data_IF_651339228572
#
_entry.id   IF_651339228572
#
_cell.length_a   1.000
_cell.length_b   1.000
_cell.length_c   1.000
_cell.angle_alpha   90.00
_cell.angle_beta   90.00
_cell.angle_gamma   90.00
#
_symmetry.space_group_name_H-M   'P 1'
#
loop_
_entity.id
_entity.type
_entity.pdbx_description
1 polymer ?
#
# COMPACT_ATOMS: atom_id res chain seq x y z
N UNK A 1 22.40 -53.92 -35.10
CA UNK A 1 22.83 -52.62 -35.65
C UNK A 1 21.55 -52.16 -36.31
N UNK A 2 20.45 -51.60 -35.77
CA UNK A 2 19.28 -50.48 -36.35
C UNK A 2 17.98 -50.18 -35.65
N UNK A 3 17.78 -48.82 -34.92
CA UNK A 3 16.59 -48.01 -34.69
C UNK A 3 15.31 -49.10 -34.54
N UNK A 4 14.94 -48.62 -33.13
CA UNK A 4 13.32 -48.36 -33.38
C UNK A 4 13.27 -47.50 -32.29
N UNK A 5 12.90 -46.30 -32.78
CA UNK A 5 12.26 -45.25 -32.20
C UNK A 5 10.58 -45.58 -32.19
N UNK A 6 10.54 -45.06 -30.59
CA UNK A 6 8.65 -44.90 -30.35
C UNK A 6 8.25 -43.77 -29.77
N UNK A 7 7.60 -42.94 -30.22
CA UNK A 7 7.05 -41.84 -29.95
C UNK A 7 6.36 -41.77 -28.65
N UNK A 8 7.00 -40.35 -27.93
CA UNK A 8 5.88 -39.59 -27.43
C UNK A 8 4.40 -40.05 -27.51
N UNK A 9 4.10 -39.79 -26.24
CA UNK A 9 2.86 -39.33 -26.01
C UNK A 9 2.88 -39.59 -24.56
N UNK A 10 3.32 -38.47 -23.48
CA UNK A 10 2.43 -38.25 -21.97
C UNK A 10 1.82 -36.86 -22.07
N UNK A 11 0.70 -37.18 -22.37
CA UNK A 11 -0.60 -36.23 -22.03
C UNK A 11 -0.10 -35.89 -20.96
N UNK A 12 -0.73 -34.13 -21.03
CA UNK A 12 -0.13 -33.15 -19.82
C UNK A 12 -1.20 -33.94 -18.47
N UNK A 13 -0.09 -33.71 -17.64
CA UNK A 13 -0.48 -34.20 -16.02
C UNK A 13 -1.76 -34.13 -15.81
N UNK A 14 -2.42 -35.18 -15.32
CA UNK A 14 -3.59 -35.62 -15.08
C UNK A 14 -3.65 -35.33 -13.79
N UNK A 15 -4.53 -33.55 -13.32
CA UNK A 15 -4.53 -33.67 -11.92
C UNK A 15 -5.39 -34.12 -11.03
N UNK A 16 -4.78 -34.92 -10.11
CA UNK A 16 -5.91 -35.96 -9.46
C UNK A 16 -6.25 -35.52 -8.13
N UNK A 17 -7.54 -35.34 -8.51
CA UNK A 17 -8.60 -34.84 -7.42
C UNK A 17 -8.93 -35.88 -6.50
N UNK A 18 -8.41 -35.96 -4.99
CA UNK A 18 -9.07 -37.26 -4.03
C UNK A 18 -7.80 -37.13 -3.28
N UNK A 19 -7.76 -38.22 -2.15
CA UNK A 19 -6.73 -38.37 -1.18
C UNK A 19 -5.04 -38.63 -1.27
N UNK A 20 -4.83 -38.69 -3.10
CA UNK A 20 -3.84 -38.53 -3.04
C UNK A 20 -2.98 -37.41 -4.03
N UNK A 21 -3.39 -36.19 -3.86
CA UNK A 21 -3.03 -35.00 -4.39
C UNK A 21 -1.66 -34.57 -3.83
N UNK A 22 -1.15 -34.45 -4.68
CA UNK A 22 0.51 -34.50 -4.13
C UNK A 22 0.94 -32.32 -3.47
N UNK A 23 -0.16 -31.72 -3.87
CA UNK A 23 -0.56 -30.25 -3.33
C UNK A 23 -0.30 -30.39 -2.12
N UNK A 24 0.31 -29.55 -0.98
CA UNK A 24 0.80 -29.52 0.23
C UNK A 24 -0.54 -28.78 0.69
N UNK A 25 -1.18 -29.03 1.46
CA UNK A 25 -2.19 -29.14 2.59
C UNK A 25 -2.23 -27.38 2.59
N UNK A 26 -0.98 -26.52 2.84
CA UNK A 26 -1.37 -25.14 3.02
C UNK A 26 -0.90 -24.18 1.40
N UNK A 27 -0.54 -25.48 0.54
CA UNK A 27 -1.30 -24.94 -1.03
C UNK A 27 -2.46 -24.84 -1.56
N UNK A 28 -2.92 -25.67 -1.40
CA UNK A 28 -4.39 -26.13 -0.65
C UNK A 28 -5.47 -24.93 -0.56
N UNK A 29 -5.39 -24.70 0.84
CA UNK A 29 -5.86 -23.73 1.25
C UNK A 29 -5.69 -22.47 0.64
N UNK A 30 -4.45 -21.80 1.03
CA UNK A 30 -4.03 -20.68 0.03
C UNK A 30 -5.15 -20.80 -1.14
N UNK A 31 -5.15 -21.71 -2.12
CA UNK A 31 -5.53 -21.60 -3.90
C UNK A 31 -7.27 -21.53 -3.04
N UNK A 32 -7.93 -21.93 -2.38
CA UNK A 32 -9.41 -21.61 -2.42
C UNK A 32 -9.59 -20.98 -1.10
N UNK A 33 -8.71 -20.27 -0.78
CA UNK A 33 -9.34 -19.03 -0.09
C UNK A 33 -8.77 -17.79 -1.24
N UNK A 34 -7.75 -18.04 -1.76
CA UNK A 34 -7.46 -16.74 -3.28
C UNK A 34 -8.79 -16.80 -4.08
N UNK A 35 -9.37 -18.40 -4.60
CA UNK A 35 -10.45 -18.63 -5.01
C UNK A 35 -11.89 -17.81 -4.71
N UNK A 36 -11.92 -18.17 -3.31
CA UNK A 36 -12.60 -17.24 -2.50
C UNK A 36 -13.14 -16.01 -2.54
N UNK A 37 -11.80 -15.41 -2.11
CA UNK A 37 -11.59 -14.14 -2.26
C UNK A 37 -11.71 -13.45 -3.59
N UNK A 38 -11.50 -13.95 -4.50
CA UNK A 38 -11.92 -13.27 -5.84
C UNK A 38 -13.61 -13.50 -6.35
N UNK A 39 -14.18 -14.58 -5.98
CA UNK A 39 -15.64 -14.14 -5.92
C UNK A 39 -15.87 -12.65 -4.84
N UNK A 40 -15.27 -12.74 -3.64
CA UNK A 40 -16.00 -11.70 -2.82
C UNK A 40 -15.41 -10.30 -3.58
N UNK A 41 -14.09 -10.48 -3.87
CA UNK A 41 -13.77 -8.78 -4.56
C UNK A 41 -15.09 -8.73 -5.88
N UNK A 42 -15.68 -10.23 -6.82
CA UNK A 42 -16.72 -9.50 -7.92
C UNK A 42 -18.04 -9.44 -7.08
N UNK A 43 -18.11 -10.08 -6.19
CA UNK A 43 -19.68 -9.22 -5.51
C UNK A 43 -19.26 -8.02 -5.19
N UNK A 44 -17.96 -7.72 -4.16
CA UNK A 44 -17.82 -6.36 -3.47
C UNK A 44 -17.95 -4.87 -4.70
N UNK A 45 -17.30 -5.81 -5.93
CA UNK A 45 -17.03 -4.77 -7.19
C UNK A 45 -18.49 -4.67 -7.67
N UNK A 46 -19.82 -5.71 -7.53
CA UNK A 46 -20.45 -5.67 -7.95
C UNK A 46 -21.77 -5.04 -7.33
N UNK A 47 -21.60 -4.53 -5.72
CA UNK A 47 -22.47 -4.28 -5.00
C UNK A 47 -22.20 -2.58 -4.65
N UNK A 48 -20.60 -2.19 -5.27
CA UNK A 48 -20.50 -1.15 -5.15
C UNK A 48 -20.87 -0.05 -6.81
N UNK A 49 -21.28 -1.29 -7.85
CA UNK A 49 -21.36 -0.48 -8.41
C UNK A 49 -23.04 -0.17 -8.36
N UNK A 50 -23.62 -0.99 -7.77
CA UNK A 50 -25.24 -1.05 -7.38
C UNK A 50 -25.10 0.14 -6.49
N UNK A 51 -24.43 0.77 -6.03
CA UNK A 51 -24.78 1.29 -4.77
C UNK A 51 -24.02 2.95 -4.56
N UNK A 52 -23.19 2.87 -5.64
CA UNK A 52 -22.59 4.06 -6.26
C UNK A 52 -21.68 4.30 -4.51
N UNK A 53 -20.50 4.95 -5.02
CA UNK A 53 -19.37 4.56 -4.34
C UNK A 53 -19.32 5.91 -3.38
N UNK A 54 -20.06 5.93 -2.12
CA UNK A 54 -19.94 7.21 -1.38
C UNK A 54 -18.45 8.02 -0.90
N UNK A 55 -18.47 9.07 -1.74
CA UNK A 55 -17.28 9.86 -1.80
C UNK A 55 -17.24 10.53 -0.13
N UNK A 56 -16.16 10.86 0.37
CA UNK A 56 -15.90 11.24 1.96
C UNK A 56 -16.63 12.42 1.81
N UNK A 57 -17.18 12.94 2.82
CA UNK A 57 -17.19 14.40 2.58
C UNK A 57 -16.13 15.19 3.06
N UNK A 58 -15.39 15.92 2.65
CA UNK A 58 -14.12 16.89 3.04
C UNK A 58 -14.68 17.78 3.48
N UNK A 59 -14.19 18.24 5.03
CA UNK A 59 -14.30 19.54 5.45
C UNK A 59 -13.62 20.75 4.68
N UNK A 60 -14.12 22.41 4.53
CA UNK A 60 -12.72 23.27 4.15
C UNK A 60 -11.72 23.23 4.62
N UNK A 61 -10.88 23.68 4.63
CA UNK A 61 -9.51 23.67 5.05
C UNK A 61 -9.79 24.64 6.23
N UNK A 62 -9.08 24.60 7.25
CA UNK A 62 -9.23 25.14 8.92
C UNK A 62 -7.99 26.48 9.31
N UNK A 63 -6.82 26.00 8.50
CA UNK A 63 -5.46 26.74 8.84
C UNK A 63 -4.69 26.37 7.66
N UNK A 64 -3.38 27.15 7.34
CA UNK A 64 -2.57 26.40 7.41
C UNK A 64 -1.75 25.34 8.03
N UNK A 65 -1.03 24.50 7.43
CA UNK A 65 -0.09 23.44 8.13
C UNK A 65 0.50 23.80 8.88
N UNK A 66 1.69 24.75 8.66
CA UNK A 66 2.18 25.24 9.56
C UNK A 66 1.75 26.00 11.02
N UNK A 67 0.79 26.39 10.97
CA UNK A 67 0.23 26.93 12.16
C UNK A 67 -0.96 25.84 13.11
N UNK A 68 -0.98 24.84 12.78
CA UNK A 68 -1.97 23.81 13.27
C UNK A 68 -1.14 23.32 14.41
N UNK A 69 -2.00 22.66 15.20
CA UNK A 69 -1.09 22.19 16.45
C UNK A 69 -0.35 20.81 16.14
N UNK A 70 -0.54 19.77 15.15
CA UNK A 70 -0.10 18.66 14.91
C UNK A 70 1.16 19.52 13.66
N UNK A 71 1.72 20.15 13.70
CA UNK A 71 2.73 20.60 12.99
C UNK A 71 4.17 20.34 13.16
N UNK A 72 4.38 19.96 14.38
CA UNK A 72 5.63 20.01 14.81
C UNK A 72 5.85 18.43 14.97
N UNK A 73 5.03 17.49 14.79
CA UNK A 73 4.86 16.48 14.86
C UNK A 73 4.54 16.09 13.29
N UNK A 74 4.44 16.16 12.77
CA UNK A 74 4.01 16.21 11.34
C UNK A 74 5.17 16.66 10.69
N UNK A 75 5.74 17.53 10.56
CA UNK A 75 6.88 18.09 10.21
C UNK A 75 8.44 17.08 10.27
N UNK A 76 7.97 17.36 11.92
CA UNK A 76 9.49 15.63 12.22
C UNK A 76 9.18 14.24 11.62
N UNK A 77 8.43 13.65 11.99
CA UNK A 77 7.93 12.86 11.53
C UNK A 77 8.30 12.48 9.85
N UNK A 78 7.49 13.55 8.97
CA UNK A 78 7.92 13.48 7.63
C UNK A 78 9.27 13.43 7.27
N UNK A 79 10.00 14.43 7.81
CA UNK A 79 11.21 14.30 7.70
C UNK A 79 12.15 13.04 7.78
N UNK A 80 12.08 12.28 9.25
CA UNK A 80 12.39 11.12 9.52
C UNK A 80 12.08 9.72 8.47
N UNK A 81 10.85 9.77 8.38
CA UNK A 81 10.07 9.45 7.34
C UNK A 81 10.53 9.19 6.07
N UNK A 82 10.86 9.91 5.32
CA UNK A 82 11.68 10.42 4.17
C UNK A 82 13.32 10.39 4.35
N UNK A 83 13.96 10.60 5.31
CA UNK A 83 15.26 9.76 5.41
C UNK A 83 15.61 8.24 5.68
N UNK A 84 14.35 7.65 6.26
CA UNK A 84 14.19 5.89 6.26
C UNK A 84 14.10 5.51 4.91
N UNK A 85 12.72 6.22 4.41
CA UNK A 85 12.85 5.73 3.19
C UNK A 85 14.28 5.59 1.92
N UNK A 86 14.30 6.63 2.32
CA UNK A 86 15.93 7.11 0.76
C UNK A 86 16.34 5.74 1.80
N UNK A 87 17.06 5.22 2.77
CA UNK A 87 18.44 4.55 3.02
C UNK A 87 18.07 3.40 2.16
N UNK A 88 18.92 2.81 1.98
CA UNK A 88 19.44 1.36 1.04
C UNK A 88 18.81 0.38 2.20
N UNK A 89 18.43 -1.22 2.19
CA UNK A 89 18.28 -2.32 2.81
C UNK A 89 19.82 -2.46 3.29
N UNK A 90 21.02 -2.37 2.78
CA UNK A 90 22.30 -2.25 3.56
C UNK A 90 22.42 -1.64 4.11
N UNK A 91 22.12 -0.12 4.63
CA UNK A 91 21.90 1.34 5.22
C UNK A 91 21.16 0.99 6.46
N UNK A 92 20.18 0.40 6.41
CA UNK A 92 19.09 0.29 7.22
C UNK A 92 19.55 -0.91 8.33
N UNK A 93 20.20 -1.25 8.46
CA UNK A 93 20.61 -2.46 9.47
C UNK A 93 20.61 -3.85 8.67
N UNK A 94 21.33 -4.85 9.72
CA UNK A 94 20.85 -6.58 9.30
C UNK A 94 19.33 -7.01 10.07
N UNK A 95 19.06 -7.86 9.20
CA UNK A 95 18.28 -8.62 9.60
C UNK A 95 16.41 -7.97 8.41
N UNK A 96 16.73 -7.75 7.49
CA UNK A 96 15.58 -7.36 6.32
C UNK A 96 15.51 -8.49 5.59
N UNK A 97 14.56 -9.12 5.49
CA UNK A 97 14.46 -10.46 4.89
C UNK A 97 12.91 -10.17 3.89
N UNK A 98 13.67 -10.33 2.61
CA UNK A 98 12.65 -10.41 1.11
C UNK A 98 12.00 -11.29 1.70
N UNK A 99 10.20 -10.92 1.48
CA UNK A 99 9.09 -11.80 1.73
C UNK A 99 8.02 -11.99 0.26
N UNK A 100 8.24 -11.26 -0.42
CA UNK A 100 7.25 -11.17 -1.87
C UNK A 100 8.65 -10.38 -3.00
N UNK A 101 8.45 -11.32 -4.01
CA UNK A 101 9.26 -10.54 -5.42
C UNK A 101 7.77 -10.86 -6.12
N UNK A 102 7.65 -10.14 -7.14
CA UNK A 102 6.90 -10.27 -8.19
C UNK A 102 7.02 -9.01 -9.86
N UNK A 103 8.11 -8.99 -10.68
CA UNK A 103 8.69 -8.20 -11.68
C UNK A 103 9.37 -7.34 -10.95
N UNK A 104 9.33 -6.33 -10.99
CA UNK A 104 9.72 -5.05 -10.26
C UNK A 104 9.33 -4.74 -9.12
N UNK A 105 8.92 -5.58 -8.43
CA UNK A 105 8.39 -5.16 -7.01
C UNK A 105 9.10 -6.12 -6.13
N UNK A 106 9.39 -5.84 -5.07
CA UNK A 106 10.45 -6.23 -4.14
C UNK A 106 9.87 -5.94 -2.80
N UNK A 107 8.99 -6.69 -1.94
CA UNK A 107 9.06 -6.27 -0.38
C UNK A 107 9.54 -7.20 0.81
N UNK A 108 10.32 -6.32 1.41
CA UNK A 108 11.09 -6.68 3.39
C UNK A 108 10.57 -6.12 4.14
N UNK A 109 10.51 -7.49 5.05
CA UNK A 109 10.63 -7.21 6.10
C UNK A 109 11.40 -7.35 7.39
N UNK A 110 11.21 -6.99 8.56
CA UNK A 110 12.38 -7.06 9.57
C UNK A 110 11.16 -7.85 10.63
N UNK A 111 11.77 -8.79 11.30
CA UNK A 111 10.73 -9.30 12.45
C UNK A 111 11.08 -8.25 13.36
N UNK A 112 9.67 -7.99 14.11
CA UNK A 112 10.22 -7.04 15.15
C UNK A 112 8.84 -6.82 16.32
N UNK A 113 8.96 -7.47 17.68
CA UNK A 113 7.67 -7.40 18.58
C UNK A 113 8.43 -6.26 19.73
N UNK A 114 7.29 -5.82 20.16
CA UNK A 114 7.14 -5.25 21.48
C UNK A 114 6.22 -5.23 21.80
N UNK A 115 6.18 -5.37 23.37
CA UNK A 115 5.31 -6.04 24.35
C UNK A 115 4.53 -6.99 24.03
N UNK A 116 5.26 -7.72 22.94
CA UNK A 116 4.59 -9.26 22.44
C UNK A 116 3.40 -8.83 21.73
N UNK A 117 3.22 -7.48 21.06
CA UNK A 117 2.98 -7.42 19.55
C UNK A 117 3.77 -7.45 18.46
N UNK A 118 3.34 -8.36 17.20
CA UNK A 118 3.77 -7.79 16.14
C UNK A 118 4.07 -6.82 15.82
N UNK A 119 5.20 -6.24 15.49
CA UNK A 119 5.03 -4.55 14.67
C UNK A 119 6.59 -4.34 13.60
N UNK A 120 6.21 -5.70 13.29
CA UNK A 120 7.52 -6.16 11.92
C UNK A 120 7.66 -5.16 10.96
N UNK A 121 8.36 -4.32 10.91
CA UNK A 121 8.64 -2.95 9.89
C UNK A 121 8.99 -3.22 9.03
N UNK A 122 7.70 -2.86 7.80
CA UNK A 122 7.95 -3.15 6.49
C UNK A 122 8.67 -2.16 5.47
N UNK A 123 9.36 -2.62 4.36
CA UNK A 123 9.97 -1.97 3.35
C UNK A 123 9.64 -2.68 2.13
N UNK A 124 8.66 -1.63 0.91
CA UNK A 124 9.00 -2.17 -0.20
C UNK A 124 9.14 -1.05 -1.44
N UNK A 125 10.11 -2.17 -2.39
CA UNK A 125 10.08 -1.16 -3.67
C UNK A 125 9.58 -1.55 -4.73
N UNK A 126 9.02 -0.66 -5.99
CA UNK A 126 8.14 -0.87 -6.41
C UNK A 126 8.50 0.15 -7.76
N UNK A 127 8.86 -0.26 -9.10
CA UNK A 127 9.07 0.47 -10.27
C UNK A 127 8.00 -0.42 -11.38
N UNK A 128 6.77 1.57 -11.38
CA UNK A 128 5.65 1.53 -12.48
C UNK A 128 6.15 2.32 -13.41
N UNK A 129 5.87 1.53 -14.74
CA UNK A 129 6.24 2.74 -16.26
C UNK A 129 4.93 3.39 -16.61
N UNK A 130 4.52 4.43 -16.63
CA UNK A 130 3.55 5.61 -17.53
C UNK A 130 2.81 6.54 -16.22
N UNK A 131 3.60 6.52 -14.98
CA UNK A 131 2.84 7.27 -14.24
C UNK A 131 4.08 8.32 -13.27
N UNK A 132 3.70 9.27 -13.20
CA UNK A 132 4.80 10.10 -11.63
C UNK A 132 4.31 9.99 -10.36
N UNK A 133 5.34 9.95 -9.58
CA UNK A 133 5.47 10.06 -8.34
C UNK A 133 4.17 10.99 -8.00
N UNK A 134 4.04 12.13 -8.26
CA UNK A 134 2.84 13.24 -8.44
C UNK A 134 1.56 12.58 -8.29
N UNK A 135 1.21 11.91 -9.31
CA UNK A 135 0.03 10.91 -9.29
C UNK A 135 0.19 10.20 -8.46
N UNK A 136 1.30 9.05 -8.42
CA UNK A 136 0.69 7.96 -7.29
C UNK A 136 0.68 8.66 -5.87
N UNK A 137 1.07 9.77 -5.33
CA UNK A 137 0.95 10.57 -3.86
C UNK A 137 -0.32 11.01 -4.16
N UNK A 138 -0.65 11.81 -5.26
CA UNK A 138 -1.84 12.44 -5.21
C UNK A 138 -3.01 11.62 -4.75
N UNK A 139 -3.18 9.84 -5.72
CA UNK A 139 -4.28 9.27 -5.37
C UNK A 139 -4.23 8.44 -4.18
N UNK A 140 -3.06 8.42 -3.89
CA UNK A 140 -2.42 8.05 -2.22
C UNK A 140 -2.97 8.61 -1.04
N UNK A 141 -3.00 10.05 -1.25
CA UNK A 141 -3.30 10.96 -0.47
C UNK A 141 -5.23 11.11 -0.39
N UNK A 142 -5.63 11.04 -1.29
CA UNK A 142 -6.68 11.91 -1.63
C UNK A 142 -8.20 11.27 -1.44
N UNK A 143 -8.95 11.91 -0.06
CA UNK A 143 -9.75 10.64 0.43
C UNK A 143 -10.64 10.12 -0.59
N UNK A 144 -11.10 10.95 -1.83
CA UNK A 144 -12.54 10.65 -2.80
C UNK A 144 -11.92 9.69 -3.72
N UNK A 145 -10.88 8.86 -3.72
CA UNK A 145 -10.70 7.79 -4.64
C UNK A 145 -10.28 6.78 -3.63
N UNK A 146 -10.06 6.79 -1.73
CA UNK A 146 -9.95 6.04 -1.53
C UNK A 146 -10.55 4.42 -1.84
N UNK A 147 -11.90 4.40 -1.39
CA UNK A 147 -12.58 3.13 -1.74
C UNK A 147 -12.08 2.57 -3.37
N UNK A 148 -12.12 3.29 -4.09
CA UNK A 148 -11.17 2.81 -5.40
C UNK A 148 -10.56 1.62 -5.33
N UNK A 149 -9.37 1.67 -4.55
CA UNK A 149 -8.13 1.03 -4.35
C UNK A 149 -8.66 -0.21 -3.18
N UNK A 150 -8.33 0.74 -2.05
CA UNK A 150 -8.81 -0.05 -0.84
C UNK A 150 -9.49 -0.80 -0.24
N UNK A 151 -9.45 -2.16 -0.49
CA UNK A 151 -9.89 -3.52 -0.23
C UNK A 151 -9.93 -3.74 1.29
N UNK A 152 -9.36 -3.06 1.97
CA UNK A 152 -9.51 -3.77 3.97
C UNK A 152 -10.60 -2.22 4.39
N UNK A 153 -10.60 -1.35 3.68
CA UNK A 153 -11.68 -0.08 4.73
C UNK A 153 -13.01 -0.49 4.80
N UNK A 154 -13.81 -1.15 5.87
CA UNK A 154 -15.32 -0.61 5.98
C UNK A 154 -15.52 0.92 5.84
N UNK A 155 -14.91 1.82 6.77
CA UNK A 155 -15.44 3.24 6.56
C UNK A 155 -14.10 3.87 6.53
N UNK A 156 -14.15 4.99 6.25
CA UNK A 156 -13.73 6.55 6.33
C UNK A 156 -14.48 7.53 6.20
N UNK A 157 -14.01 8.86 7.39
CA UNK A 157 -14.67 10.02 8.00
C UNK A 157 -13.35 10.66 8.09
N UNK A 158 -13.33 11.90 7.24
CA UNK A 158 -12.46 13.59 7.36
C UNK A 158 -12.57 14.02 8.20
N UNK A 159 -12.07 13.90 9.81
CA UNK A 159 -12.28 14.40 10.76
C UNK A 159 -12.24 15.65 10.64
N UNK A 160 -11.29 16.40 10.02
CA UNK A 160 -11.01 17.29 10.18
C UNK A 160 -9.59 17.80 8.45
N UNK A 161 -10.27 18.56 7.90
CA UNK A 161 -9.14 19.71 6.74
C UNK A 161 -8.37 20.29 7.40
N UNK A 162 -7.40 19.98 7.36
CA UNK A 162 -6.24 21.40 8.19
C UNK A 162 -5.51 21.95 7.12
N UNK A 163 -5.02 21.66 5.85
CA UNK A 163 -5.10 22.37 4.59
C UNK A 163 -5.01 21.68 3.46
N UNK A 164 -5.16 21.86 2.20
CA UNK A 164 -4.87 21.40 1.00
C UNK A 164 -3.88 20.14 0.85
N UNK A 165 -2.86 19.92 1.82
CA UNK A 165 -1.50 18.78 1.73
C UNK A 165 -1.52 17.87 3.18
N UNK A 166 -2.66 18.87 4.17
CA UNK A 166 -2.64 17.73 5.37
C UNK A 166 -4.42 17.26 5.86
N UNK A 167 -4.78 15.98 6.32
CA UNK A 167 -6.17 15.57 6.94
C UNK A 167 -5.96 14.97 7.75
N UNK A 168 -6.55 15.09 8.53
CA UNK A 168 -7.12 14.33 9.97
C UNK A 168 -7.86 12.99 9.59
N UNK A 169 -7.96 11.77 9.74
CA UNK A 169 -8.69 10.67 8.78
C UNK A 169 -9.19 9.47 10.32
N UNK A 170 -10.01 9.28 10.80
CA UNK A 170 -10.83 8.07 11.13
C UNK A 170 -11.41 7.18 10.64
N UNK A 171 -10.87 5.49 10.17
CA UNK A 171 -10.85 4.75 9.58
C UNK A 171 -11.22 3.32 10.10
N UNK A 172 -11.94 2.64 9.80
CA UNK A 172 -12.18 1.42 10.55
C UNK A 172 -11.96 0.27 9.29
N UNK A 173 -11.27 -0.45 10.04
CA UNK A 173 -11.25 -1.89 8.99
C UNK A 173 -11.88 -2.94 8.79
N UNK A 174 -12.29 -3.95 8.09
CA UNK A 174 -12.80 -5.14 7.64
C UNK A 174 -12.45 -6.01 9.02
N UNK A 175 -12.92 -6.39 10.06
CA UNK A 175 -12.88 -7.47 10.61
C UNK A 175 -12.44 -8.82 10.15
N UNK A 176 -11.13 -9.04 10.85
CA UNK A 176 -9.78 -10.35 10.42
C UNK A 176 -10.45 -11.30 11.83
N UNK A 177 -11.38 -12.20 11.44
CA UNK A 177 -11.10 -13.72 12.83
C UNK A 177 -10.17 -14.40 12.87
N UNK A 178 -9.73 -14.50 13.67
CA UNK A 178 -10.86 -14.40 15.22
C UNK A 178 -10.60 -12.61 16.21
N UNK A 179 -10.02 -12.03 15.17
CA UNK A 179 -9.26 -11.16 16.27
C UNK A 179 -10.62 -10.02 16.20
N UNK A 180 -10.67 -8.39 17.12
CA UNK A 180 -11.83 -8.19 16.72
C UNK A 180 -11.68 -6.62 16.33
N UNK A 181 -12.26 -6.02 15.36
CA UNK A 181 -12.52 -5.18 14.45
C UNK A 181 -11.40 -4.01 14.36
N UNK A 182 -10.59 -3.26 13.94
CA UNK A 182 -9.47 -2.60 14.32
C UNK A 182 -10.44 -0.95 13.80
N UNK A 183 -9.63 0.29 14.53
CA UNK A 183 -9.99 1.60 13.84
C UNK A 183 -8.44 2.20 14.09
N UNK A 184 -8.39 2.97 13.38
CA UNK A 184 -7.05 4.12 13.24
C UNK A 184 -7.60 5.73 13.17
N UNK A 185 -7.29 6.49 14.01
CA UNK A 185 -6.82 7.52 13.77
C UNK A 185 -5.51 8.47 13.74
N UNK A 186 -5.28 8.94 12.16
CA UNK A 186 -3.98 9.51 11.52
C UNK A 186 -4.28 10.76 10.84
N UNK A 187 -3.26 11.24 11.28
CA UNK A 187 -3.12 12.80 10.05
C UNK A 187 -2.14 12.01 8.70
N UNK A 188 -2.67 12.30 7.53
CA UNK A 188 -1.81 11.99 6.49
C UNK A 188 -1.69 13.38 5.91
N UNK A 189 -0.30 13.70 5.29
CA UNK A 189 0.52 14.61 5.05
C UNK A 189 1.35 14.32 3.83
N UNK A 190 0.96 15.15 2.67
CA UNK A 190 1.52 15.32 1.28
C UNK A 190 2.65 16.59 1.27
N UNK A 191 3.65 15.80 0.47
CA UNK A 191 4.95 16.82 0.25
C UNK A 191 5.37 16.62 -0.51
N UNK A 192 6.45 17.61 -1.58
CA UNK A 192 6.50 17.75 -2.62
C UNK A 192 8.57 18.24 -1.88
N UNK A 193 9.27 17.14 -2.39
CA UNK A 193 10.64 17.78 -1.99
C UNK A 193 11.41 17.66 -3.15
N UNK A 194 12.64 18.93 -2.95
CA UNK A 194 13.60 18.43 -4.18
C UNK A 194 14.17 17.29 -3.95
N UNK A 195 14.78 17.05 -5.32
CA UNK A 195 15.44 15.84 -6.06
C UNK A 195 17.00 16.06 -5.85
N UNK A 196 17.80 15.80 -4.33
CA UNK A 196 19.11 16.27 -4.20
C UNK A 196 19.94 15.24 -5.00
N UNK A 197 19.51 13.77 -5.50
CA UNK A 197 20.40 13.10 -6.11
C UNK A 197 20.87 13.19 -7.38
N UNK A 198 19.54 14.03 -7.86
CA UNK A 198 19.34 14.38 -9.81
C UNK A 198 18.46 15.53 -9.85
N UNK A 199 19.46 16.42 -9.96
CA UNK A 199 19.24 18.36 -9.51
C UNK A 199 17.85 18.63 -11.21
N UNK A 200 18.62 17.95 -12.09
CA UNK A 200 17.55 18.52 -13.15
C UNK A 200 16.66 17.23 -13.19
N UNK A 201 16.63 16.67 -12.57
CA UNK A 201 15.65 15.21 -12.41
C UNK A 201 14.43 15.87 -11.83
N UNK A 202 12.88 15.23 -12.10
CA UNK A 202 12.04 15.64 -11.75
C UNK A 202 12.08 15.79 -10.01
N UNK A 203 11.20 16.46 -9.67
CA UNK A 203 10.72 16.30 -7.97
C UNK A 203 10.71 15.09 -7.58
N UNK A 204 11.03 14.98 -6.04
CA UNK A 204 10.06 13.91 -5.28
C UNK A 204 8.91 14.02 -5.06
N UNK A 205 8.00 13.07 -4.99
CA UNK A 205 7.03 13.31 -4.34
C UNK A 205 6.91 12.28 -3.00
N UNK A 206 5.96 12.64 -1.73
CA UNK A 206 6.04 11.59 -0.54
C UNK A 206 4.23 12.00 0.29
N UNK A 207 3.95 11.19 0.81
CA UNK A 207 2.94 10.45 1.52
C UNK A 207 3.52 10.27 2.81
N UNK A 208 2.89 10.87 3.80
CA UNK A 208 3.17 10.09 5.35
C UNK A 208 2.13 10.09 6.05
N UNK A 209 1.22 8.93 6.49
CA UNK A 209 0.26 8.98 7.73
C UNK A 209 0.84 8.29 8.68
N UNK A 210 0.86 8.96 9.70
CA UNK A 210 0.95 8.69 11.17
C UNK A 210 0.14 8.76 12.22
N UNK A 211 -0.49 7.84 13.03
CA UNK A 211 -1.12 7.57 14.31
C UNK A 211 -1.49 9.01 14.51
N UNK A 212 -2.28 9.82 15.48
CA UNK A 212 -2.09 10.70 16.51
C UNK A 212 -3.45 10.27 17.26
N UNK A 213 -4.30 10.70 18.43
CA UNK A 213 -4.94 11.07 19.25
C UNK A 213 -5.96 12.00 18.64
N UNK A 214 -7.78 11.97 18.99
CA UNK A 214 -8.76 12.72 19.19
C UNK A 214 -9.14 12.50 19.95
N UNK A 215 -9.59 13.96 20.87
CA UNK A 215 -10.37 14.12 21.97
C UNK A 215 -11.74 13.48 21.93
N UNK A 216 -12.61 13.26 20.85
CA UNK A 216 -14.07 12.90 20.60
C UNK A 216 -14.11 11.81 20.35
N UNK A 217 -13.02 10.83 19.83
CA UNK A 217 -12.88 9.61 19.56
C UNK A 217 -11.46 8.83 19.93
N UNK A 218 -12.05 8.68 21.28
CA UNK A 218 -10.88 8.18 22.31
C UNK A 218 -10.89 6.58 22.37
N UNK A 219 -9.31 6.05 22.31
CA UNK A 219 -9.00 4.32 21.78
C UNK A 219 -10.13 4.03 23.00
N UNK A 220 -10.17 2.57 21.94
CA UNK A 220 -11.29 1.34 22.96
C UNK A 220 -12.23 1.88 23.32
N UNK A 221 -13.11 2.76 22.62
CA UNK A 221 -14.23 3.20 23.85
C UNK A 221 -15.58 2.61 22.80
N UNK A 222 -15.33 1.22 22.03
CA UNK A 222 -16.21 0.39 21.07
C UNK A 222 -15.72 -0.88 21.07
N UNK A 223 -16.28 -1.38 19.81
CA UNK A 223 -15.89 -2.71 19.92
C UNK A 223 -14.73 -3.02 18.65
N UNK A 224 -14.33 -1.62 18.36
CA UNK A 224 -12.54 -1.55 17.99
C UNK A 224 -11.79 -1.90 18.83
N UNK A 225 -10.56 -2.38 18.46
CA UNK A 225 -9.59 -2.09 19.10
C UNK A 225 -8.50 -0.77 18.42
N UNK A 226 -8.01 -0.05 18.54
CA UNK A 226 -6.88 1.47 17.92
C UNK A 226 -5.22 0.65 17.69
N UNK A 227 -5.81 0.18 15.98
CA UNK A 227 -3.77 -0.07 15.78
C UNK A 227 -3.29 1.48 15.80
N UNK A 228 -2.27 1.40 16.05
CA UNK A 228 -0.78 2.47 15.45
C UNK A 228 -0.15 2.32 14.48
N UNK A 229 -0.17 3.26 13.03
CA UNK A 229 0.47 3.35 12.18
C UNK A 229 1.50 4.34 11.67
N UNK A 230 2.48 3.79 11.23
CA UNK A 230 3.60 5.24 10.25
C UNK A 230 3.49 4.44 9.00
N UNK A 231 2.95 5.19 8.13
CA UNK A 231 3.73 4.58 6.67
C UNK A 231 3.67 5.64 5.79
N UNK A 232 4.74 5.34 5.11
CA UNK A 232 5.64 6.68 3.70
C UNK A 232 5.35 5.77 2.67
N UNK A 233 4.80 6.72 2.09
CA UNK A 233 5.12 6.34 0.26
C UNK A 233 5.60 7.36 -0.56
N UNK A 234 7.21 7.52 -0.48
CA UNK A 234 8.21 8.35 -1.11
C UNK A 234 8.05 7.70 -2.81
N UNK A 235 7.82 8.40 -3.25
CA UNK A 235 8.27 8.38 -5.04
C UNK A 235 8.84 9.61 -5.67
N UNK A 236 9.74 8.67 -7.13
CA UNK A 236 10.95 8.90 -7.41
C UNK A 236 10.29 8.76 -9.12
N UNK A 237 9.96 9.98 -10.26
CA UNK A 237 9.32 10.00 -11.43
C UNK A 237 10.90 10.02 -11.76
N UNK A 238 11.17 8.97 -12.82
CA UNK A 238 12.23 8.87 -14.00
C UNK A 238 11.72 9.62 -15.07
N UNK A 239 12.28 10.25 -16.07
CA UNK A 239 12.16 10.66 -17.11
C UNK A 239 13.22 9.90 -18.09
N UNK A 240 12.97 9.58 -18.97
CA UNK A 240 13.44 8.77 -20.19
C UNK A 240 13.54 10.02 -21.38
N UNK A 241 14.16 10.75 -21.38
CA UNK A 241 14.08 11.92 -22.31
C UNK A 241 14.02 10.99 -23.96
N UNK A 242 12.85 11.66 -24.65
CA UNK A 242 12.54 11.24 -26.07
C UNK A 242 13.40 11.85 -26.49
N UNK A 243 13.12 11.21 -27.98
CA UNK A 243 13.81 11.85 -29.21
C UNK A 243 13.94 13.56 -29.14
N UNK A 244 15.29 14.02 -29.65
CA UNK A 244 14.60 15.49 -30.04
C UNK A 244 13.75 15.75 -30.60
N UNK A 245 13.36 17.16 -29.84
CA UNK A 245 11.98 17.29 -30.72
C UNK A 245 10.61 16.55 -30.51
N UNK A 246 10.46 15.80 -29.84
CA UNK A 246 9.65 14.92 -29.24
C UNK A 246 9.00 15.16 -28.00
N UNK A 247 7.79 15.31 -27.88
CA UNK A 247 6.89 15.89 -26.34
C UNK A 247 7.11 14.43 -25.92
N UNK A 248 7.47 14.67 -24.31
CA UNK A 248 7.39 13.54 -23.20
C UNK A 248 6.50 12.93 -23.40
N UNK A 249 5.98 11.48 -22.89
CA UNK A 249 4.77 10.49 -23.49
C UNK A 249 4.49 9.73 -22.29
N UNK A 250 4.10 8.79 -21.99
CA UNK A 250 3.79 7.99 -21.06
C UNK A 250 4.78 7.27 -21.23
N UNK A 251 4.93 6.95 -22.05
CA UNK A 251 6.40 5.59 -22.65
C UNK A 251 7.51 6.15 -21.76
N UNK A 252 7.76 7.68 -21.96
CA UNK A 252 9.15 8.32 -21.44
C UNK A 252 9.09 8.28 -19.84
N UNK A 253 8.11 7.85 -19.07
CA UNK A 253 8.30 8.27 -17.71
C UNK A 253 8.11 6.61 -16.62
N UNK A 254 8.64 6.79 -15.55
CA UNK A 254 8.40 5.63 -14.73
C UNK A 254 8.25 6.11 -13.22
N UNK A 255 7.54 5.59 -12.54
CA UNK A 255 7.70 5.94 -10.85
C UNK A 255 8.39 4.39 -10.11
N UNK A 256 9.32 5.38 -9.18
CA UNK A 256 10.27 4.49 -8.39
C UNK A 256 9.38 5.04 -7.24
N UNK A 257 8.67 3.92 -6.29
CA UNK A 257 8.00 3.75 -5.29
C UNK A 257 8.59 2.54 -4.28
N UNK A 258 8.83 3.91 -3.10
CA UNK A 258 9.53 3.22 -1.55
C UNK A 258 8.48 3.37 -1.16
N UNK A 259 7.49 2.31 -0.23
CA UNK A 259 6.84 2.10 0.92
C UNK A 259 6.78 1.38 2.15
N UNK A 260 7.01 2.21 2.82
CA UNK A 260 7.70 1.78 4.28
C UNK A 260 6.10 2.19 5.32
N UNK A 261 6.28 0.58 6.00
CA UNK A 261 5.34 0.84 6.92
C UNK A 261 5.07 -0.25 8.46
N UNK A 262 5.12 0.70 9.35
CA UNK A 262 5.45 -0.18 10.83
C UNK A 262 3.45 0.33 11.15
N UNK A 263 3.02 -0.87 11.81
CA UNK A 263 1.76 -1.03 12.22
C UNK A 263 1.55 -1.70 13.45
N UNK A 264 1.49 -1.29 14.66
CA UNK A 264 1.22 -2.43 15.63
C UNK A 264 -0.02 -2.19 16.20
N UNK A 265 -0.61 -3.67 16.30
CA UNK A 265 -1.94 -3.83 15.77
C UNK A 265 -2.92 -3.99 17.63
N UNK A 266 -2.35 -3.01 18.45
CA UNK A 266 -3.18 -1.85 19.66
C UNK A 266 -3.49 -3.10 20.85
N UNK A 267 -3.30 -4.63 20.00
CA UNK A 267 -3.87 -5.69 21.10
C UNK A 267 -3.89 -6.90 20.67
N UNK A 268 -3.86 -7.56 21.38
CA UNK A 268 -3.06 -9.19 21.23
C UNK A 268 -4.04 -9.98 19.70
N UNK A 269 -3.32 -10.26 19.09
CA UNK A 269 -3.36 -10.84 17.53
C UNK A 269 -1.79 -11.88 17.48
N UNK A 270 -2.65 -13.21 17.01
CA UNK A 270 -1.79 -14.02 16.88
C UNK A 270 -0.65 -13.49 15.43
N UNK A 271 0.84 -13.99 15.86
CA UNK A 271 1.78 -13.31 15.04
C UNK A 271 1.75 -14.25 13.45
N UNK A 272 1.23 -15.45 13.87
CA UNK A 272 1.52 -16.44 12.72
C UNK A 272 0.17 -15.65 11.31
N UNK A 273 -0.79 -15.24 11.98
CA UNK A 273 -1.71 -14.95 11.21
C UNK A 273 -1.66 -13.25 11.00
N UNK A 274 -0.92 -12.90 11.48
CA UNK A 274 -0.73 -11.39 11.13
C UNK A 274 0.56 -11.10 10.06
N UNK A 275 1.09 -12.17 10.13
CA UNK A 275 2.73 -12.26 9.04
C UNK A 275 1.68 -13.25 7.57
N UNK A 276 0.66 -14.21 8.33
CA UNK A 276 0.43 -14.60 6.80
C UNK A 276 -0.59 -13.41 6.21
N UNK A 277 -1.26 -12.89 6.67
CA UNK A 277 -1.79 -11.52 6.16
C UNK A 277 -1.27 -10.61 5.89
N UNK A 278 -0.05 -9.85 6.47
CA UNK A 278 0.90 -8.83 5.71
C UNK A 278 1.76 -9.84 4.55
N UNK A 279 2.19 -10.72 4.51
CA UNK A 279 2.56 -11.80 3.21
C UNK A 279 1.53 -11.69 2.18
N UNK A 280 0.13 -11.48 2.23
CA UNK A 280 -0.60 -11.33 1.05
C UNK A 280 -1.14 -10.48 0.88
N UNK A 281 -1.63 -9.49 1.80
CA UNK A 281 -2.60 -7.78 1.46
C UNK A 281 -1.35 -7.02 0.94
N UNK A 282 -0.16 -7.07 1.61
CA UNK A 282 0.55 -5.70 0.55
C UNK A 282 0.95 -6.05 -0.26
N UNK A 283 1.53 -7.55 -0.94
CA UNK A 283 1.55 -7.35 -2.43
C UNK A 283 -0.19 -6.85 -3.21
N UNK A 284 -0.31 -7.21 -2.94
CA UNK A 284 -2.12 -7.63 -3.17
C UNK A 284 -2.22 -5.63 -3.48
N UNK A 285 -1.86 -5.08 -2.25
CA UNK A 285 -2.45 -3.44 -2.17
C UNK A 285 -1.68 -2.87 -3.33
N UNK A 286 -0.53 -3.39 -3.23
CA UNK A 286 0.50 -1.84 -3.78
C UNK A 286 0.12 -2.50 -5.34
N UNK A 287 0.30 -3.61 -5.75
CA UNK A 287 -0.37 -4.10 -7.13
C UNK A 287 -1.60 -3.47 -7.57
N UNK A 288 -2.62 -3.60 -6.88
CA UNK A 288 -3.45 -3.15 -7.15
C UNK A 288 -4.21 -1.60 -7.27
N UNK A 289 -3.02 -0.89 -6.77
CA UNK A 289 -3.14 0.43 -5.93
C UNK A 289 -2.25 0.78 -7.31
N UNK A 290 -1.20 0.88 -7.71
CA UNK A 290 -0.59 1.00 -8.96
C UNK A 290 -0.74 1.19 -10.18
N UNK A 291 -1.88 -0.66 -10.13
CA UNK A 291 -2.80 -0.13 -11.34
C UNK A 291 -3.54 0.37 -11.59
N UNK A 292 -4.47 0.50 -10.72
CA UNK A 292 -5.52 1.94 -10.41
C UNK A 292 -5.00 2.96 -10.77
N UNK A 293 -4.05 3.79 -10.18
CA UNK A 293 -3.24 4.64 -10.71
C UNK A 293 -3.06 4.81 -12.15
N UNK A 294 -2.54 3.63 -12.53
CA UNK A 294 -1.97 3.67 -14.42
C UNK A 294 -3.41 4.13 -15.25
N UNK A 295 -4.69 3.22 -14.82
CA UNK A 295 -5.71 3.22 -15.55
C UNK A 295 -6.25 4.56 -15.10
N UNK A 296 -5.93 5.38 -13.79
CA UNK A 296 -7.01 6.45 -13.88
C UNK A 296 -6.19 7.68 -14.46
N UNK A 297 -5.23 7.48 -15.59
CA UNK A 297 -3.75 8.25 -15.69
C UNK A 297 -3.74 8.75 -17.16
N UNK A 298 -3.88 6.91 -17.68
CA UNK A 298 -3.34 6.59 -19.43
C UNK A 298 -3.83 7.76 -20.09
N UNK A 299 -5.33 8.40 -20.29
CA UNK A 299 -5.67 8.81 -20.77
C UNK A 299 -5.82 10.40 -20.66
N UNK A 300 -4.95 11.03 -19.20
CA UNK A 300 -4.64 12.49 -18.67
C UNK A 300 -3.30 12.99 -19.22
N UNK A 301 -3.07 14.47 -18.97
CA UNK A 301 -2.17 14.77 -19.00
C UNK A 301 -1.28 14.60 -18.14
N UNK A 302 -0.07 14.43 -18.15
CA UNK A 302 1.33 14.40 -17.27
C UNK A 302 1.00 15.18 -16.14
N UNK A 303 0.86 14.67 -14.70
CA UNK A 303 1.00 15.39 -13.94
C UNK A 303 2.61 15.09 -12.88
N UNK A 304 3.47 15.99 -12.87
CA UNK A 304 4.67 15.85 -12.81
C UNK A 304 5.11 16.32 -11.50
#
# INVERSE_FOLDING_TARGET
MRNKTRNLYKSASAICEGPHSIIADDEFYDAVESGLDKIEEEQELRERIKSGTAVPVTPPPTCPSASHRLWPEIEQVVHQQVAWARLGLGDSGTGWQLFAEDGEMRMYRREEEVDGMVVDPLKAVHIVKGITGHEVCHYFFSPQYRYDWETTLEQMTVLETIADDSCLFLQTHKRIWPASQRDVIFWSHIRHLPNDQDRDGPDIWTVVNHSTEHKDYPANSGKCVRIFLTVCMLCQTRVIPPKEGTPITRDNISCKITYCSVVNPGGWAPASVLRALYKREYPKFLKRFTSYVTNQTKDKPIMF
#
